data_IF_161573961486
#
_entry.id   IF_161573961486
#
_cell.length_a   1.000
_cell.length_b   1.000
_cell.length_c   1.000
_cell.angle_alpha   90.00
_cell.angle_beta   90.00
_cell.angle_gamma   90.00
#
_symmetry.space_group_name_H-M   'P 1'
#
loop_
_entity.id
_entity.type
_entity.pdbx_description
1 polymer ?
#
# COMPACT_ATOMS: atom_id res chain seq x y z
N UNK A 1 13.39 38.34 -19.29
CA UNK A 1 11.97 37.00 -19.48
C UNK A 1 12.48 36.19 -20.06
N UNK A 2 12.92 34.69 -19.29
CA UNK A 2 13.08 33.75 -20.00
C UNK A 2 11.80 33.04 -20.27
N UNK A 3 11.30 33.18 -21.67
CA UNK A 3 10.28 31.40 -22.36
C UNK A 3 10.23 30.54 -21.87
N UNK A 4 9.19 29.67 -21.28
CA UNK A 4 8.85 28.29 -21.05
C UNK A 4 8.72 27.54 -21.74
N UNK A 5 9.82 26.56 -22.33
CA UNK A 5 8.97 25.82 -23.43
C UNK A 5 7.91 24.67 -23.64
N UNK A 6 7.13 25.11 -24.33
CA UNK A 6 5.67 24.87 -25.06
C UNK A 6 5.53 23.36 -25.30
N UNK A 7 6.46 22.28 -24.90
CA UNK A 7 6.10 20.92 -24.71
C UNK A 7 5.89 20.29 -24.17
N UNK A 8 5.18 20.82 -22.43
CA UNK A 8 4.55 19.82 -22.03
C UNK A 8 3.42 19.98 -22.09
N UNK A 9 3.11 18.77 -22.74
CA UNK A 9 1.12 18.11 -22.95
C UNK A 9 0.75 18.21 -22.11
N UNK A 10 -0.62 18.28 -22.13
CA UNK A 10 -2.00 18.20 -21.14
C UNK A 10 -1.74 16.91 -20.69
N UNK A 11 -1.10 15.72 -21.18
CA UNK A 11 -0.74 14.35 -20.97
C UNK A 11 0.41 14.50 -19.72
N UNK A 12 1.30 15.50 -19.57
CA UNK A 12 2.69 15.62 -18.66
C UNK A 12 1.49 15.70 -17.47
N UNK A 13 1.09 16.97 -17.70
CA UNK A 13 0.29 17.16 -16.14
C UNK A 13 -0.47 16.21 -15.65
N UNK A 14 -1.26 15.76 -16.32
CA UNK A 14 -1.79 14.23 -15.76
C UNK A 14 -1.46 13.28 -15.47
N UNK A 15 0.09 12.77 -15.73
CA UNK A 15 1.00 12.01 -15.39
C UNK A 15 2.05 12.93 -14.37
N UNK A 16 2.31 13.97 -14.16
CA UNK A 16 2.25 14.66 -12.99
C UNK A 16 1.11 14.45 -11.41
N UNK A 17 0.15 14.44 -12.08
CA UNK A 17 -0.90 14.90 -11.24
C UNK A 17 -0.62 12.96 -10.63
N UNK A 18 -0.92 12.37 -11.32
CA UNK A 18 -0.89 10.84 -11.23
C UNK A 18 0.20 10.88 -10.47
N UNK A 19 1.52 11.12 -9.87
CA UNK A 19 2.62 10.96 -9.18
C UNK A 19 2.28 11.12 -8.05
N UNK A 20 1.62 12.07 -7.38
CA UNK A 20 1.40 12.21 -6.01
C UNK A 20 0.19 10.87 -5.40
N UNK A 21 -0.45 10.09 -6.05
CA UNK A 21 -1.36 9.74 -5.76
C UNK A 21 -1.75 7.95 -5.57
N UNK A 22 -0.47 7.61 -5.14
CA UNK A 22 0.08 5.73 -5.06
C UNK A 22 -0.32 5.92 -3.36
N UNK A 23 -1.38 5.10 -2.92
CA UNK A 23 -1.54 4.36 -1.49
C UNK A 23 -1.23 3.31 -1.67
N UNK A 24 -0.12 2.77 -0.60
CA UNK A 24 0.24 1.53 -0.19
C UNK A 24 -0.50 0.95 1.05
N UNK A 25 -1.54 0.35 0.48
CA UNK A 25 -1.91 -0.27 2.03
C UNK A 25 -1.89 -1.77 2.45
N UNK A 26 -1.81 -2.09 3.86
CA UNK A 26 -2.00 -3.49 3.89
C UNK A 26 -3.31 -3.93 4.43
N UNK A 27 -4.09 -5.04 4.08
CA UNK A 27 -4.79 -5.66 4.85
C UNK A 27 -4.03 -6.89 5.78
N UNK A 28 -4.94 -6.86 7.34
CA UNK A 28 -4.79 -7.66 8.34
C UNK A 28 -5.85 -8.40 8.74
N UNK A 29 -5.85 -8.79 10.23
CA UNK A 29 -7.28 -9.81 10.48
C UNK A 29 -6.70 -11.01 10.71
N UNK A 30 -7.88 -11.47 11.39
CA UNK A 30 -7.16 -13.10 12.07
C UNK A 30 -7.88 -13.86 10.67
N UNK A 31 -7.62 -15.49 11.14
CA UNK A 31 -7.91 -16.19 9.59
C UNK A 31 -9.42 -16.17 9.84
N UNK A 32 -9.87 -16.52 8.30
CA UNK A 32 -11.06 -16.61 7.82
C UNK A 32 -12.09 -15.03 8.19
N UNK A 33 -11.36 -13.68 8.66
CA UNK A 33 -11.83 -12.74 8.72
C UNK A 33 -12.29 -12.37 7.35
N UNK A 34 -11.89 -13.27 6.14
CA UNK A 34 -11.81 -12.76 4.93
C UNK A 34 -11.41 -11.89 4.10
N UNK A 35 -10.12 -11.53 4.44
CA UNK A 35 -9.22 -10.61 4.11
C UNK A 35 -8.69 -10.69 2.10
N UNK A 36 -8.83 -11.52 1.82
CA UNK A 36 -8.21 -12.04 0.46
C UNK A 36 -9.68 -12.36 -0.39
N UNK A 37 -11.26 -12.78 0.39
CA UNK A 37 -12.29 -12.40 -0.28
C UNK A 37 -12.84 -10.76 -0.58
N UNK A 38 -12.66 -9.37 0.14
CA UNK A 38 -12.08 -8.03 0.37
C UNK A 38 -11.73 -7.46 -0.80
N UNK A 39 -10.49 -8.35 -0.79
CA UNK A 39 -9.81 -7.68 -1.93
C UNK A 39 -10.25 -8.03 -3.06
N UNK A 40 -10.47 -9.22 -3.31
CA UNK A 40 -10.42 -9.85 -4.19
C UNK A 40 -11.80 -9.72 -5.08
N UNK A 41 -12.99 -9.52 -4.24
CA UNK A 41 -14.42 -8.66 -4.66
C UNK A 41 -14.09 -7.23 -4.95
N UNK A 42 -13.78 -6.28 -4.20
CA UNK A 42 -12.98 -5.34 -4.88
C UNK A 42 -12.04 -4.88 -5.71
N UNK A 43 -10.95 -5.72 -6.75
CA UNK A 43 -11.02 -5.86 -7.83
C UNK A 43 -11.78 -6.08 -8.69
N UNK A 44 -12.94 -7.43 -8.58
CA UNK A 44 -13.58 -7.63 -9.24
C UNK A 44 -14.39 -6.66 -9.47
N UNK A 45 -14.99 -6.23 -8.45
CA UNK A 45 -16.42 -4.99 -9.03
C UNK A 45 -15.54 -3.41 -10.33
N UNK A 46 -14.49 -3.30 -9.28
CA UNK A 46 -13.83 -2.10 -10.32
C UNK A 46 -13.29 -2.89 -11.18
N UNK A 47 -13.70 -4.03 -12.22
CA UNK A 47 -13.27 -4.28 -13.57
C UNK A 47 -11.50 -4.16 -13.70
N UNK A 48 -10.89 -4.84 -12.54
CA UNK A 48 -9.33 -4.38 -12.65
C UNK A 48 -8.83 -6.01 -12.54
N UNK A 49 -9.75 -7.01 -13.21
CA UNK A 49 -9.39 -8.24 -13.49
C UNK A 49 -8.87 -8.09 -14.98
N UNK A 50 -8.37 -9.12 -15.60
CA UNK A 50 -8.10 -9.34 -17.24
C UNK A 50 -9.45 -10.43 -17.27
N UNK A 51 -10.04 -10.01 -18.64
CA UNK A 51 -11.33 -11.51 -19.37
C UNK A 51 -10.69 -13.03 -19.09
N UNK A 52 -9.66 -13.23 -18.66
CA UNK A 52 -8.95 -14.86 -19.12
C UNK A 52 -9.62 -15.13 -17.39
N UNK A 53 -9.34 -14.01 -16.54
CA UNK A 53 -9.32 -14.63 -14.80
C UNK A 53 -10.12 -14.48 -14.64
N UNK A 54 -11.14 -13.49 -15.15
CA UNK A 54 -13.05 -13.96 -14.64
C UNK A 54 -13.51 -14.97 -15.57
N UNK A 55 -13.31 -15.56 -16.56
CA UNK A 55 -13.57 -16.69 -16.86
C UNK A 55 -13.22 -18.04 -16.12
N UNK A 56 -11.96 -17.89 -15.65
CA UNK A 56 -11.27 -18.93 -15.20
C UNK A 56 -11.93 -18.79 -13.66
N UNK A 57 -11.85 -17.54 -12.72
CA UNK A 57 -13.16 -17.16 -11.63
C UNK A 57 -13.86 -18.38 -11.20
N UNK A 58 -14.94 -17.74 -12.49
CA UNK A 58 -16.43 -18.25 -12.57
C UNK A 58 -16.32 -19.57 -12.84
N UNK A 59 -15.25 -20.40 -14.11
CA UNK A 59 -15.59 -21.62 -13.66
C UNK A 59 -15.07 -22.80 -12.40
N UNK A 60 -13.87 -22.24 -11.88
CA UNK A 60 -13.54 -22.72 -10.52
C UNK A 60 -14.63 -22.28 -9.39
N UNK A 61 -15.38 -21.58 -9.29
CA UNK A 61 -16.13 -21.64 -8.43
C UNK A 61 -17.35 -22.08 -8.64
N UNK A 62 -17.75 -22.53 -9.84
CA UNK A 62 -18.53 -24.00 -10.05
C UNK A 62 -18.40 -24.78 -9.83
N UNK A 63 -17.12 -25.19 -9.76
CA UNK A 63 -16.31 -26.60 -9.37
C UNK A 63 -16.61 -26.72 -7.94
N UNK A 64 -16.36 -25.66 -6.90
CA UNK A 64 -15.67 -25.08 -5.17
C UNK A 64 -17.34 -25.26 -5.10
N UNK A 65 -16.82 -25.59 -3.62
CA UNK A 65 -18.08 -25.81 -2.62
C UNK A 65 -19.30 -24.92 -1.77
N UNK A 66 -18.78 -23.91 -2.83
CA UNK A 66 -19.91 -22.40 -2.47
C UNK A 66 -20.84 -22.42 -2.92
N UNK A 67 -21.71 -23.27 -3.47
CA UNK A 67 -22.96 -22.95 -4.16
C UNK A 67 -23.42 -22.40 -5.30
N UNK A 68 -22.12 -22.13 -6.03
CA UNK A 68 -22.53 -21.47 -7.30
C UNK A 68 -21.98 -19.93 -7.35
N UNK A 69 -21.93 -19.39 -6.01
CA UNK A 69 -21.16 -18.42 -5.73
C UNK A 69 -19.68 -17.93 -6.19
N UNK A 70 -19.57 -16.79 -6.24
CA UNK A 70 -17.85 -16.70 -7.16
C UNK A 70 -17.21 -16.91 -6.05
N UNK A 71 -16.18 -17.15 -5.73
CA UNK A 71 -15.34 -17.33 -4.75
C UNK A 71 -14.21 -16.58 -5.25
N UNK A 72 -14.08 -14.65 -4.53
CA UNK A 72 -13.24 -13.74 -4.93
C UNK A 72 -11.99 -14.54 -4.19
N UNK A 73 -11.52 -15.29 -3.57
CA UNK A 73 -10.79 -15.31 -2.91
C UNK A 73 -9.22 -16.13 -3.86
N UNK A 74 -10.00 -16.64 -4.83
CA UNK A 74 -8.80 -17.31 -5.78
C UNK A 74 -8.24 -16.62 -6.42
N UNK A 75 -8.76 -15.64 -6.88
CA UNK A 75 -8.42 -14.18 -7.30
C UNK A 75 -6.56 -14.08 -6.54
N UNK A 76 -5.95 -14.34 -5.65
CA UNK A 76 -5.32 -13.65 -4.60
C UNK A 76 -3.87 -15.35 -4.48
N UNK A 77 -4.66 -16.20 -4.43
CA UNK A 77 -4.13 -17.59 -4.41
C UNK A 77 -2.77 -17.55 -5.46
N UNK A 78 -2.03 -17.84 -4.61
CA UNK A 78 -0.96 -17.51 -5.72
C UNK A 78 0.50 -18.40 -5.49
N UNK A 79 0.28 -19.06 -4.51
CA UNK A 79 1.16 -20.55 -3.99
C UNK A 79 0.36 -21.80 -4.24
N UNK A 80 0.51 -23.12 -4.63
CA UNK A 80 -0.48 -23.86 -4.22
C UNK A 80 -0.59 -24.46 -3.16
N UNK A 81 0.59 -24.22 -2.22
CA UNK A 81 0.16 -24.35 -0.90
C UNK A 81 -0.96 -23.51 0.21
N UNK A 82 -0.68 -22.58 -0.39
CA UNK A 82 -2.06 -21.69 -0.32
C UNK A 82 -3.42 -22.00 -0.70
N UNK A 83 -3.68 -22.39 -1.57
CA UNK A 83 -4.88 -23.47 -2.59
C UNK A 83 -5.15 -24.25 -1.80
N UNK A 84 -4.30 -24.94 -1.14
CA UNK A 84 -4.46 -26.74 -0.23
C UNK A 84 -4.86 -26.32 1.25
N UNK A 85 -4.24 -25.67 1.91
CA UNK A 85 -4.48 -25.14 2.74
C UNK A 85 -5.65 -24.01 3.11
N UNK A 86 -5.94 -23.32 2.37
CA UNK A 86 -6.75 -22.04 2.28
C UNK A 86 -6.11 -21.12 3.03
N UNK A 87 -5.18 -21.04 3.38
CA UNK A 87 -4.71 -19.67 4.10
C UNK A 87 -3.56 -18.83 3.45
N UNK A 88 -3.48 -17.79 3.56
CA UNK A 88 -2.33 -16.96 3.62
C UNK A 88 -1.06 -17.25 4.15
N UNK A 89 0.02 -17.53 3.28
CA UNK A 89 1.59 -17.87 3.96
C UNK A 89 2.44 -16.83 4.09
N UNK A 90 2.62 -16.32 3.14
CA UNK A 90 3.66 -15.24 2.19
C UNK A 90 2.51 -13.43 2.38
N UNK A 91 3.24 -12.52 2.00
CA UNK A 91 3.27 -11.43 1.36
C UNK A 91 2.95 -11.12 0.20
N UNK A 92 1.45 -11.05 -0.48
CA UNK A 92 1.00 -10.71 -2.07
C UNK A 92 1.06 -9.67 -1.95
N UNK A 93 1.77 -8.99 -3.04
CA UNK A 93 1.91 -7.78 -3.52
C UNK A 93 0.29 -7.46 -4.71
N UNK A 94 -0.05 -6.83 -5.16
CA UNK A 94 -1.11 -6.44 -5.80
C UNK A 94 -0.68 -4.97 -6.30
N UNK A 95 -1.55 -4.99 -7.23
CA UNK A 95 -1.54 -3.72 -8.66
C UNK A 95 -2.51 -2.73 -8.97
N UNK A 96 -3.17 -2.33 -8.99
CA UNK A 96 -4.35 -1.91 -9.54
C UNK A 96 -4.37 -0.14 -9.58
N UNK A 97 -5.36 0.29 -10.41
CA UNK A 97 -5.58 1.64 -10.60
C UNK A 97 -7.25 2.07 -11.21
N UNK A 98 -7.75 2.68 -9.84
CA UNK A 98 -9.14 3.79 -9.94
C UNK A 98 -9.31 4.86 -11.35
N UNK A 99 -10.07 5.16 -12.23
CA UNK A 99 -10.01 6.67 -12.35
C UNK A 99 -9.48 7.61 -11.89
N UNK A 100 -9.34 7.54 -10.07
CA UNK A 100 -8.89 8.40 -9.14
C UNK A 100 -7.53 8.27 -8.69
N UNK A 101 -7.53 6.80 -8.51
CA UNK A 101 -5.94 6.88 -7.45
C UNK A 101 -5.67 5.27 -7.74
N UNK A 102 -4.10 5.22 -8.06
CA UNK A 102 -3.15 4.92 -7.89
C UNK A 102 -2.80 3.46 -6.42
N UNK A 103 -2.94 1.86 -6.41
CA UNK A 103 -2.68 0.92 -5.37
C UNK A 103 -2.15 0.24 -4.77
N UNK A 104 -1.18 -0.53 -4.32
CA UNK A 104 -0.58 -1.11 -3.43
C UNK A 104 -1.02 -1.79 -2.44
N UNK A 105 -1.58 -2.91 -2.94
CA UNK A 105 -2.43 -3.70 -1.60
C UNK A 105 -1.33 -4.70 -1.25
N UNK A 106 -0.93 -4.90 -0.04
CA UNK A 106 -0.20 -5.73 0.62
C UNK A 106 -1.44 -7.12 1.05
N UNK A 107 -1.29 -7.90 0.39
CA UNK A 107 -2.65 -8.95 1.17
C UNK A 107 -1.20 -9.61 2.55
N UNK A 108 -2.14 -10.08 3.30
CA UNK A 108 -1.13 -10.72 4.40
C UNK A 108 -1.34 -11.83 5.27
N UNK A 109 -1.09 -12.76 6.13
CA UNK A 109 -1.45 -13.80 6.52
C UNK A 109 -1.93 -13.48 7.94
N UNK A 110 -3.07 -13.90 8.07
CA UNK A 110 -3.78 -13.98 9.14
C UNK A 110 -3.32 -14.90 10.61
N UNK A 111 -2.54 -16.02 10.60
CA UNK A 111 -2.58 -16.73 11.07
C UNK A 111 -0.59 -16.36 12.59
N UNK A 112 -0.80 -16.60 13.55
CA UNK A 112 -0.16 -15.80 14.60
C UNK A 112 1.25 -16.79 13.91
N UNK A 113 1.68 -17.79 13.39
CA UNK A 113 2.80 -18.17 12.94
C UNK A 113 3.53 -17.23 11.59
N UNK A 114 2.76 -16.60 11.23
CA UNK A 114 3.18 -15.71 10.12
C UNK A 114 3.09 -14.12 10.90
N UNK A 115 2.76 -13.66 11.85
CA UNK A 115 3.00 -12.53 12.32
C UNK A 115 4.39 -11.58 12.03
N UNK A 116 5.21 -12.48 11.28
CA UNK A 116 6.48 -11.75 10.79
C UNK A 116 6.83 -11.44 9.52
N UNK A 117 5.38 -12.41 8.54
CA UNK A 117 5.28 -11.53 7.33
C UNK A 117 4.34 -10.13 7.03
N UNK A 118 3.42 -10.58 7.95
CA UNK A 118 2.59 -9.57 8.47
C UNK A 118 2.99 -8.54 8.66
N UNK A 119 4.17 -8.04 9.48
CA UNK A 119 5.03 -7.16 9.81
C UNK A 119 5.90 -6.61 8.35
N UNK A 120 6.82 -7.71 7.53
CA UNK A 120 7.45 -7.11 6.54
C UNK A 120 6.08 -5.95 5.30
N UNK A 121 4.83 -6.61 5.54
CA UNK A 121 3.66 -6.12 5.04
C UNK A 121 3.09 -4.27 5.40
N UNK A 122 3.13 -4.67 6.71
CA UNK A 122 3.48 -3.17 7.30
C UNK A 122 4.09 -2.10 7.39
N UNK A 123 5.44 -2.33 6.94
CA UNK A 123 6.42 -2.01 6.91
C UNK A 123 6.60 -0.90 5.73
N UNK A 124 5.59 -1.61 4.69
CA UNK A 124 5.70 -1.27 3.28
C UNK A 124 4.42 -0.07 3.09
N UNK A 125 3.75 0.20 4.25
CA UNK A 125 2.09 0.60 3.54
C UNK A 125 2.12 1.90 4.52
N UNK A 126 0.98 2.95 4.22
CA UNK A 126 1.31 3.80 4.08
C UNK A 126 -0.42 4.14 5.52
N UNK A 127 -1.56 3.03 5.12
CA UNK A 127 -2.75 2.47 5.68
C UNK A 127 -2.47 1.47 5.78
N UNK A 128 -3.30 0.57 6.80
CA UNK A 128 -3.91 -0.40 7.33
C UNK A 128 -5.48 -0.93 7.36
N UNK A 129 -5.48 -1.92 6.30
CA UNK A 129 -7.06 -2.07 6.53
C UNK A 129 -6.99 -3.18 7.78
N UNK A 130 -8.00 -3.15 8.87
CA UNK A 130 -7.86 -4.12 9.93
C UNK A 130 -9.24 -4.94 10.10
N UNK A 131 -9.59 -6.12 8.99
CA UNK A 131 -10.80 -6.39 9.26
C UNK A 131 -10.96 -7.32 10.73
N UNK A 132 -12.22 -7.57 10.89
CA UNK A 132 -12.93 -7.52 11.96
C UNK A 132 -14.20 -8.44 11.76
N UNK A 133 -14.28 -9.48 12.18
CA UNK A 133 -15.19 -10.61 11.59
C UNK A 133 -16.62 -9.80 12.82
N UNK A 134 -17.78 -9.45 12.15
CA UNK A 134 -18.96 -8.98 12.66
C UNK A 134 -19.61 -10.04 14.15
N UNK A 135 -19.46 -10.85 13.22
CA UNK A 135 -19.58 -12.06 14.57
C UNK A 135 -18.64 -12.28 16.05
N UNK A 136 -17.69 -12.65 15.72
CA UNK A 136 -16.79 -12.41 16.91
C UNK A 136 -16.70 -11.63 17.25
N UNK A 137 -16.20 -10.05 16.94
CA UNK A 137 -15.83 -8.83 16.94
C UNK A 137 -14.56 -9.01 16.93
N UNK A 138 -13.64 -7.95 18.39
CA UNK A 138 -12.33 -7.80 18.36
C UNK A 138 -11.44 -9.05 19.18
N UNK A 139 -10.90 -9.24 18.49
CA UNK A 139 -10.11 -10.63 18.95
C UNK A 139 -8.73 -10.16 19.36
N UNK A 140 -7.91 -11.25 20.13
CA UNK A 140 -7.07 -11.10 19.93
C UNK A 140 -5.72 -10.57 19.27
N UNK A 141 -6.18 -11.72 17.65
CA UNK A 141 -5.07 -11.17 17.13
C UNK A 141 -5.86 -10.01 16.16
N UNK A 142 -6.74 -9.52 16.28
CA UNK A 142 -7.18 -7.96 15.53
C UNK A 142 -6.23 -6.73 16.52
N UNK A 143 -5.85 -7.13 18.04
CA UNK A 143 -5.15 -6.48 18.70
C UNK A 143 -3.60 -6.74 18.36
N UNK A 144 -3.08 -7.55 18.27
CA UNK A 144 -2.22 -7.77 18.01
C UNK A 144 -1.18 -7.25 16.45
N UNK A 145 -2.11 -7.56 15.38
CA UNK A 145 -2.13 -6.49 13.76
C UNK A 145 -2.10 -4.90 14.51
N UNK A 146 -3.39 -4.43 14.93
CA UNK A 146 -3.50 -3.63 15.23
C UNK A 146 -1.79 -2.73 15.70
N UNK A 147 -1.21 -3.03 16.94
CA UNK A 147 -0.06 -2.92 17.60
C UNK A 147 0.58 -3.11 16.92
N UNK A 148 1.06 -3.99 15.52
CA UNK A 148 2.41 -4.09 14.66
C UNK A 148 2.24 -3.08 13.90
N UNK A 149 1.03 -3.15 13.43
CA UNK A 149 0.82 -1.73 12.10
C UNK A 149 1.48 -0.62 12.76
N UNK A 150 0.92 0.04 13.78
CA UNK A 150 1.39 1.35 14.77
C UNK A 150 2.86 1.15 15.06
N UNK A 151 3.51 0.06 15.26
CA UNK A 151 4.94 -0.08 15.58
C UNK A 151 5.54 0.17 14.20
N UNK A 152 5.23 -0.23 13.13
CA UNK A 152 5.81 0.06 11.75
C UNK A 152 5.97 1.30 11.58
N UNK A 153 5.16 2.40 12.41
CA UNK A 153 4.65 4.04 11.27
C UNK A 153 3.62 3.50 11.19
N UNK A 154 2.84 2.91 10.82
CA UNK A 154 1.14 3.20 10.29
C UNK A 154 0.55 4.30 11.17
N UNK A 155 -0.12 5.78 10.40
CA UNK A 155 -0.91 6.13 11.31
C UNK A 155 -2.36 6.17 10.94
N UNK A 156 -2.59 5.48 9.67
CA UNK A 156 -4.13 5.60 9.06
C UNK A 156 -4.62 4.33 9.24
N UNK A 157 -5.40 4.29 9.86
CA UNK A 157 -6.11 3.30 10.28
C UNK A 157 -7.81 2.86 9.75
N UNK A 158 -7.91 1.79 9.15
CA UNK A 158 -9.10 1.46 8.26
C UNK A 158 -9.62 -0.09 8.94
N UNK A 159 -11.26 -0.11 10.01
CA UNK A 159 -11.56 -1.04 10.02
C UNK A 159 -12.52 -1.29 9.72
N UNK A 160 -12.44 -2.20 8.62
CA UNK A 160 -13.64 -3.35 8.18
C UNK A 160 -13.98 -4.26 8.61
N UNK A 161 -15.49 -3.68 8.95
CA UNK A 161 -16.03 -4.80 9.63
C UNK A 161 -16.94 -5.80 9.24
N UNK A 162 -16.78 -6.82 8.84
CA UNK A 162 -16.55 -7.88 7.53
C UNK A 162 -17.82 -8.58 8.11
N UNK A 163 -18.28 -9.36 7.14
CA UNK A 163 -19.38 -9.86 7.39
C UNK A 163 -20.52 -9.92 8.53
N UNK A 164 -20.97 -8.61 7.79
CA UNK A 164 -22.48 -8.32 8.20
C UNK A 164 -23.82 -8.75 7.92
N UNK A 165 -23.50 -9.54 6.95
CA UNK A 165 -24.74 -10.70 6.58
C UNK A 165 -24.85 -11.36 7.95
N UNK A 166 -23.92 -11.95 8.36
CA UNK A 166 -23.85 -13.16 9.41
C UNK A 166 -24.71 -12.69 10.44
N UNK A 167 -24.88 -11.58 10.41
CA UNK A 167 -25.31 -11.06 11.79
C UNK A 167 -26.61 -9.93 11.38
N UNK A 168 -27.32 -10.03 10.60
CA UNK A 168 -28.27 -9.50 10.11
C UNK A 168 -28.37 -8.11 9.71
N UNK A 169 -26.46 -7.41 9.66
CA UNK A 169 -26.86 -6.25 9.25
C UNK A 169 -27.07 -5.16 10.24
N UNK A 170 -27.19 -5.59 11.46
CA UNK A 170 -27.36 -5.19 12.64
C UNK A 170 -26.43 -4.35 12.96
N UNK A 171 -26.77 -3.26 13.35
CA UNK A 171 -26.74 -1.73 13.72
C UNK A 171 -26.08 -1.34 14.69
N UNK A 172 -26.56 -2.47 16.11
CA UNK A 172 -26.14 -2.18 17.71
C UNK A 172 -25.21 -3.53 17.79
N UNK A 173 -24.71 -4.16 16.67
CA UNK A 173 -23.13 -5.11 16.33
C UNK A 173 -22.16 -4.38 16.65
N UNK A 174 -22.27 -3.44 15.51
CA UNK A 174 -21.52 -2.77 15.03
C UNK A 174 -21.15 -1.70 16.08
N UNK A 175 -21.74 -1.33 16.59
CA UNK A 175 -21.91 -0.18 17.76
C UNK A 175 -21.01 -0.48 19.18
N UNK A 176 -21.60 -1.94 19.01
CA UNK A 176 -20.32 -2.63 20.45
C UNK A 176 -19.04 -3.39 19.79
N UNK A 177 -18.63 -3.69 18.81
CA UNK A 177 -17.55 -3.12 18.21
C UNK A 177 -16.55 -2.28 17.99
N UNK A 178 -17.74 -0.79 17.21
CA UNK A 178 -16.93 0.14 17.42
C UNK A 178 -16.26 0.68 18.66
N UNK A 179 -16.83 0.60 19.51
CA UNK A 179 -16.44 0.88 20.78
C UNK A 179 -15.62 0.40 21.49
N UNK A 180 -15.05 -1.49 21.18
CA UNK A 180 -14.10 -2.35 21.49
C UNK A 180 -12.72 -1.84 20.73
N UNK A 181 -13.15 -1.22 19.35
CA UNK A 181 -11.94 -0.68 18.23
C UNK A 181 -11.67 0.56 18.85
N UNK A 182 -12.29 1.48 19.49
CA UNK A 182 -12.12 2.50 20.27
C UNK A 182 -11.48 2.56 21.13
N UNK A 183 -11.53 1.58 22.27
CA UNK A 183 -10.82 1.69 23.67
C UNK A 183 -9.53 1.08 22.77
N UNK A 184 -9.44 -0.02 21.88
CA UNK A 184 -7.84 -0.44 21.20
C UNK A 184 -7.04 0.72 20.78
N UNK A 185 -7.61 1.44 20.31
CA UNK A 185 -7.01 2.49 19.18
C UNK A 185 -6.69 3.65 20.21
N UNK A 186 -7.37 3.64 21.58
CA UNK A 186 -6.90 4.89 21.96
C UNK A 186 -5.41 4.61 22.56
N UNK A 187 -5.02 3.40 22.69
CA UNK A 187 -3.73 2.67 23.22
C UNK A 187 -1.93 3.54 22.03
N UNK A 188 -2.65 4.34 20.94
CA UNK A 188 -1.98 4.14 19.81
C UNK A 188 -1.91 6.19 19.69
N UNK A 189 -1.28 6.50 18.98
CA UNK A 189 -1.03 7.75 18.09
C UNK A 189 -1.77 6.95 16.96
N UNK A 190 -2.54 7.99 15.89
CA UNK A 190 -3.35 7.75 14.63
C UNK A 190 -3.43 9.36 14.45
N UNK A 191 -3.12 9.37 12.93
CA UNK A 191 -3.85 10.31 12.41
C UNK A 191 -5.52 10.43 12.13
N UNK A 192 -5.72 9.52 11.32
CA UNK A 192 -6.92 8.68 10.96
C UNK A 192 -7.43 7.53 11.66
N UNK A 193 -8.41 7.35 11.69
CA UNK A 193 -9.41 6.14 12.04
C UNK A 193 -10.65 6.03 11.18
N UNK A 194 -11.13 4.87 10.44
CA UNK A 194 -12.54 5.19 9.90
C UNK A 194 -12.80 3.40 10.17
N UNK A 195 -14.18 3.35 10.75
CA UNK A 195 -14.62 1.99 10.99
C UNK A 195 -16.10 1.83 9.52
N UNK A 196 -15.73 0.77 8.64
CA UNK A 196 -16.62 0.43 7.60
C UNK A 196 -17.23 -0.46 7.37
N UNK A 197 -18.83 -1.22 8.30
CA UNK A 197 -19.54 -2.44 7.83
C UNK A 197 -19.59 -2.64 6.79
N UNK A 198 -19.19 -3.83 6.48
CA UNK A 198 -19.07 -4.70 5.07
C UNK A 198 -19.68 -5.73 4.80
N UNK A 199 -19.87 -6.46 3.68
CA UNK A 199 -20.04 -8.16 3.69
C UNK A 199 -19.09 -8.24 2.04
N UNK A 200 -18.00 -8.60 2.67
CA UNK A 200 -17.02 -9.01 1.47
C UNK A 200 -17.52 -10.11 0.62
N UNK A 201 -18.17 -11.34 0.50
CA UNK A 201 -19.09 -12.05 0.51
C UNK A 201 -20.57 -11.34 -0.37
N UNK A 202 -21.53 -10.28 -0.04
CA UNK A 202 -21.99 -9.91 -0.79
C UNK A 202 -22.05 -8.36 -1.75
N UNK A 203 -20.95 -8.18 -1.43
CA UNK A 203 -20.21 -6.84 -1.95
C UNK A 203 -20.50 -5.39 -1.38
N UNK A 204 -21.49 -4.94 -0.37
CA UNK A 204 -22.01 -4.46 0.53
C UNK A 204 -20.76 -3.48 1.29
N UNK A 205 -20.57 -2.29 0.56
CA UNK A 205 -20.30 -1.25 1.34
C UNK A 205 -18.96 -1.27 0.98
N UNK A 206 -18.21 -1.98 -0.37
CA UNK A 206 -17.10 -2.43 -0.80
C UNK A 206 -16.74 -1.07 -2.12
N UNK A 207 -17.42 -1.22 -3.01
CA UNK A 207 -17.71 -0.18 -3.97
C UNK A 207 -18.47 0.43 -4.50
N UNK A 208 -20.07 -0.29 -3.96
CA UNK A 208 -21.09 0.50 -3.70
C UNK A 208 -21.68 0.54 -2.36
N UNK A 209 -22.73 1.39 -1.94
CA UNK A 209 -22.96 1.70 -0.94
C UNK A 209 -24.29 0.32 -0.66
N UNK A 210 -24.42 -0.35 0.60
CA UNK A 210 -25.15 -1.53 0.76
C UNK A 210 -26.50 -0.85 0.76
N UNK A 211 -28.10 -2.00 -0.05
CA UNK A 211 -28.65 -1.51 -0.04
C UNK A 211 -29.83 -2.20 1.56
N UNK A 212 -29.13 -2.76 2.45
CA UNK A 212 -29.21 -3.95 3.75
C UNK A 212 -28.93 -2.82 4.83
N UNK A 213 -27.79 -1.94 4.97
CA UNK A 213 -27.18 -1.04 6.03
C UNK A 213 -27.82 0.23 5.59
N UNK A 214 -29.21 0.94 5.57
CA UNK A 214 -29.69 2.11 5.42
C UNK A 214 -28.94 3.25 6.05
N UNK A 215 -28.93 2.70 7.33
CA UNK A 215 -28.55 3.43 8.68
C UNK A 215 -26.74 3.90 8.43
N UNK A 216 -25.87 2.93 7.73
CA UNK A 216 -24.99 3.68 7.38
C UNK A 216 -24.84 4.77 6.50
N UNK A 217 -24.13 6.26 7.11
CA UNK A 217 -24.20 6.97 5.76
C UNK A 217 -22.83 7.14 5.38
N UNK A 218 -21.61 6.74 5.47
CA UNK A 218 -20.11 6.84 5.66
C UNK A 218 -19.85 6.44 4.16
N UNK A 219 -18.82 6.71 3.92
CA UNK A 219 -18.24 6.26 2.34
C UNK A 219 -18.35 5.11 2.15
N UNK A 220 -18.57 4.43 0.68
CA UNK A 220 -17.46 2.82 0.85
C UNK A 220 -16.26 2.90 1.11
N UNK A 221 -15.81 1.84 1.08
CA UNK A 221 -14.13 1.15 1.48
C UNK A 221 -13.29 1.90 0.02
N UNK A 222 -13.77 1.79 -0.87
CA UNK A 222 -12.68 2.03 -1.98
C UNK A 222 -12.90 3.40 -1.94
N UNK A 223 -13.95 3.80 -2.06
CA UNK A 223 -14.46 5.34 -1.81
C UNK A 223 -13.39 6.25 -0.83
N UNK A 224 -13.72 5.83 0.21
CA UNK A 224 -12.61 6.08 1.00
C UNK A 224 -10.95 6.02 0.84
N UNK A 225 -10.82 4.98 0.06
CA UNK A 225 -9.42 4.65 0.18
C UNK A 225 -8.66 5.69 -1.15
N UNK A 226 -9.75 5.82 -2.06
CA UNK A 226 -9.48 7.21 -2.49
C UNK A 226 -9.40 8.70 -2.74
N UNK A 227 -10.47 9.00 -1.56
CA UNK A 227 -9.89 10.49 -0.96
C UNK A 227 -9.19 10.33 0.50
N UNK A 228 -8.94 9.23 1.09
CA UNK A 228 -7.71 9.67 2.25
C UNK A 228 -6.34 10.08 1.62
N UNK A 229 -5.99 11.42 2.49
CA UNK A 229 -5.05 11.69 2.41
C UNK A 229 -4.00 11.34 3.17
N UNK A 230 -3.14 10.57 2.92
CA UNK A 230 -1.91 9.82 3.46
C UNK A 230 -0.59 10.26 3.53
N UNK A 231 -0.20 11.89 2.75
CA UNK A 231 0.73 12.29 3.37
C UNK A 231 1.20 12.91 3.98
N UNK A 232 2.30 12.76 4.71
CA UNK A 232 3.17 13.23 5.73
C UNK A 232 3.14 14.73 5.15
N UNK A 233 3.51 15.83 6.10
CA UNK A 233 3.77 17.18 6.18
C UNK A 233 5.20 17.29 5.77
N UNK A 234 5.82 17.66 4.74
CA UNK A 234 7.05 17.69 4.22
C UNK A 234 7.46 19.01 5.09
N UNK A 235 8.06 18.44 6.16
CA UNK A 235 8.77 19.62 6.91
C UNK A 235 10.04 19.92 6.29
N UNK A 236 10.80 20.94 5.94
CA UNK A 236 11.75 20.86 5.00
C UNK A 236 13.06 19.91 6.14
N UNK A 237 12.93 18.50 5.87
CA UNK A 237 13.80 17.95 6.30
C UNK A 237 14.98 18.20 5.09
N UNK A 238 16.11 17.99 6.15
CA UNK A 238 17.60 18.13 5.37
C UNK A 238 17.49 16.75 4.09
N UNK A 239 18.49 16.82 3.38
CA UNK A 239 18.34 15.90 1.94
C UNK A 239 18.99 14.46 2.48
N UNK A 240 18.20 13.36 2.47
CA UNK A 240 18.72 12.15 2.59
C UNK A 240 18.47 11.21 1.35
N UNK A 241 19.76 10.39 1.36
CA UNK A 241 19.59 9.58 0.11
C UNK A 241 20.32 7.93 1.12
N UNK A 242 19.90 7.12 1.22
CA UNK A 242 20.43 5.75 1.39
C UNK A 242 21.11 5.23 -0.07
N UNK A 243 22.43 4.97 0.23
CA UNK A 243 23.81 4.52 -1.08
C UNK A 243 23.02 3.36 -1.71
N UNK A 244 22.36 3.02 -2.33
CA UNK A 244 21.80 1.08 -2.63
C UNK A 244 22.63 0.89 -3.51
N UNK A 245 23.25 1.13 -4.66
CA UNK A 245 24.28 1.10 -5.37
C UNK A 245 25.47 2.04 -5.94
N UNK A 246 26.87 1.70 -6.69
CA UNK A 246 27.59 2.22 -6.68
C UNK A 246 27.63 2.01 -8.39
N UNK A 247 27.57 2.87 -9.02
CA UNK A 247 27.25 3.04 -10.57
C UNK A 247 28.67 3.76 -11.24
N UNK A 248 29.27 2.78 -12.11
CA UNK A 248 30.83 2.91 -12.76
C UNK A 248 30.56 2.50 -13.79
N UNK A 249 30.31 2.89 -15.15
CA UNK A 249 30.04 3.20 -16.25
C UNK A 249 31.47 2.42 -16.74
N UNK A 250 32.29 3.41 -16.84
CA UNK A 250 33.28 3.18 -17.29
C UNK A 250 34.67 3.56 -16.20
N UNK A 251 36.28 3.71 -16.51
CA UNK A 251 37.08 4.17 -15.30
C UNK A 251 36.93 5.22 -14.93
N UNK A 252 36.04 6.57 -15.59
CA UNK A 252 36.47 8.22 -15.19
C UNK A 252 35.29 8.00 -14.04
N UNK A 253 34.14 7.69 -14.39
CA UNK A 253 32.93 7.70 -13.68
C UNK A 253 33.03 6.95 -12.86
N UNK A 254 32.38 7.45 -11.33
CA UNK A 254 31.60 6.61 -10.63
C UNK A 254 30.87 7.65 -9.64
N UNK A 255 29.93 7.03 -9.45
CA UNK A 255 28.07 7.16 -9.15
C UNK A 255 27.75 6.82 -8.64
N UNK A 256 27.05 7.64 -7.22
CA UNK A 256 26.10 6.63 -6.20
C UNK A 256 24.53 6.52 -6.81
N UNK A 257 23.94 5.56 -6.31
CA UNK A 257 22.59 5.50 -6.47
C UNK A 257 21.77 4.99 -5.35
N UNK A 258 20.68 5.85 -5.10
CA UNK A 258 19.00 5.27 -4.13
C UNK A 258 18.14 6.25 -4.20
N UNK A 259 17.03 6.07 -3.63
CA UNK A 259 15.97 6.80 -3.03
C UNK A 259 15.95 7.93 -2.57
N UNK A 260 15.67 9.03 -3.06
CA UNK A 260 16.03 10.35 -1.98
C UNK A 260 14.22 9.65 -0.59
N UNK A 261 14.90 9.36 0.54
CA UNK A 261 13.85 9.54 1.61
C UNK A 261 13.77 10.77 2.30
N UNK A 262 14.21 11.91 2.29
CA UNK A 262 13.73 13.13 2.60
C UNK A 262 14.73 14.03 1.88
N UNK A 263 13.84 15.32 1.84
CA UNK A 263 14.80 16.57 1.43
C UNK A 263 15.09 16.56 0.15
N UNK A 264 15.58 17.92 -0.61
CA UNK A 264 16.09 18.28 -1.64
C UNK A 264 17.27 18.19 -1.91
N UNK A 265 18.16 17.94 -3.22
CA UNK A 265 19.52 18.24 -3.18
C UNK A 265 19.45 18.79 -4.83
N UNK A 266 19.85 19.97 -4.95
CA UNK A 266 19.69 20.41 -6.15
C UNK A 266 21.45 20.29 -6.72
N UNK A 267 21.43 20.65 -8.47
CA UNK A 267 22.90 21.01 -8.55
C UNK A 267 23.62 21.89 -8.11
N UNK A 268 24.98 21.18 -7.24
CA UNK A 268 25.30 22.91 -6.68
C UNK A 268 25.89 22.65 -5.35
N UNK A 269 25.20 21.89 -4.71
CA UNK A 269 24.68 21.70 -3.40
C UNK A 269 25.79 21.15 -2.76
N UNK A 270 26.20 21.45 -1.38
CA UNK A 270 26.98 20.52 -0.75
C UNK A 270 26.71 19.31 0.09
N UNK A 271 26.70 18.16 -0.44
CA UNK A 271 25.91 17.33 0.70
C UNK A 271 27.62 16.57 1.40
N UNK A 272 26.80 16.22 2.93
CA UNK A 272 27.69 15.52 3.31
C UNK A 272 27.55 13.83 3.10
N UNK A 273 28.83 13.24 2.95
CA UNK A 273 28.48 11.73 3.44
C UNK A 273 28.96 11.04 4.25
N UNK A 274 28.10 10.16 4.53
CA UNK A 274 27.94 9.23 6.51
C UNK A 274 28.40 8.01 5.68
N UNK A 275 29.38 7.52 6.85
CA UNK A 275 29.80 8.00 8.04
C UNK A 275 31.06 8.95 8.13
N UNK A 276 31.39 9.19 7.02
CA UNK A 276 32.80 9.81 6.95
C UNK A 276 33.18 11.24 7.13
N UNK A 277 31.39 11.91 7.30
CA UNK A 277 31.54 13.24 7.23
C UNK A 277 32.10 14.16 5.75
N UNK A 278 32.70 13.37 4.96
CA UNK A 278 32.84 14.24 3.64
C UNK A 278 32.16 14.87 3.05
N UNK A 279 32.70 16.08 2.53
CA UNK A 279 31.83 16.60 1.88
C UNK A 279 31.69 16.55 0.20
N UNK A 280 30.88 16.55 -0.40
CA UNK A 280 30.89 16.33 -1.92
C UNK A 280 29.70 17.30 -2.61
N UNK A 281 30.49 17.97 -3.68
CA UNK A 281 29.45 18.80 -4.49
C UNK A 281 28.70 17.80 -5.58
N UNK A 282 27.68 18.07 -5.59
CA UNK A 282 26.30 17.56 -6.80
C UNK A 282 26.67 18.27 -7.91
N UNK A 283 26.87 17.50 -8.74
CA UNK A 283 26.90 18.14 -9.99
C UNK A 283 25.89 17.15 -11.41
N UNK A 284 25.85 17.76 -12.66
CA UNK A 284 25.12 17.19 -13.66
C UNK A 284 25.73 15.63 -13.85
N UNK A 285 24.37 15.15 -14.48
CA UNK A 285 24.73 13.77 -14.87
C UNK A 285 25.00 13.82 -16.47
N UNK A 286 25.98 14.69 -17.42
CA UNK A 286 26.72 14.46 -18.14
C UNK A 286 26.95 13.19 -19.44
N UNK A 287 26.98 12.67 -17.84
CA UNK A 287 28.07 11.05 -18.67
C UNK A 287 26.96 10.09 -18.49
N UNK A 288 25.99 9.99 -18.41
CA UNK A 288 24.59 8.76 -18.99
C UNK A 288 24.10 8.93 -20.36
N UNK A 289 24.45 8.82 -21.26
CA UNK A 289 23.74 8.68 -22.17
C UNK A 289 22.09 7.85 -22.43
N UNK A 290 21.02 8.25 -22.98
CA UNK A 290 20.36 8.06 -22.68
C UNK A 290 19.79 6.50 -23.18
N UNK A 291 19.36 5.61 -21.82
CA UNK A 291 19.26 4.44 -22.05
C UNK A 291 19.10 3.57 -20.61
N UNK A 292 17.56 3.56 -20.29
CA UNK A 292 17.06 3.36 -19.02
C UNK A 292 16.78 4.01 -17.71
N UNK A 293 15.96 4.79 -18.88
CA UNK A 293 14.96 5.63 -17.73
C UNK A 293 13.90 4.55 -16.72
N UNK A 294 13.88 4.34 -15.96
CA UNK A 294 12.51 3.69 -15.12
C UNK A 294 12.30 4.63 -14.91
N UNK A 295 10.75 4.73 -15.46
CA UNK A 295 9.53 5.85 -15.29
C UNK A 295 9.20 5.64 -13.83
N UNK A 296 9.34 6.68 -12.84
CA UNK A 296 8.92 6.75 -11.11
C UNK A 296 10.10 6.58 -10.56
N UNK A 297 11.06 6.81 -10.78
CA UNK A 297 12.04 7.00 -9.82
C UNK A 297 13.34 8.78 -9.76
N UNK A 298 13.26 9.44 -9.32
CA UNK A 298 14.14 10.65 -9.63
C UNK A 298 15.13 10.24 -8.92
N UNK A 299 15.75 9.26 -9.46
CA UNK A 299 17.40 9.25 -9.00
C UNK A 299 18.51 10.35 -9.79
N UNK A 300 18.28 10.77 -8.55
CA UNK A 300 19.23 11.96 -8.93
C UNK A 300 20.73 11.33 -8.35
N UNK A 301 22.08 11.35 -9.55
CA UNK A 301 23.32 10.84 -9.52
C UNK A 301 24.01 11.91 -8.88
N UNK A 302 24.82 11.54 -8.01
CA UNK A 302 26.16 12.28 -7.58
C UNK A 302 27.56 11.56 -7.95
N UNK A 303 28.46 12.15 -8.66
CA UNK A 303 29.71 12.40 -8.82
C UNK A 303 30.23 12.81 -7.60
N UNK A 304 31.59 11.99 -6.75
CA UNK A 304 32.56 12.62 -5.94
C UNK A 304 33.89 12.86 -6.55
N UNK A 305 34.64 13.93 -6.80
CA UNK A 305 35.45 13.67 -7.28
C UNK A 305 36.61 13.46 -6.15
N UNK A 306 37.06 12.74 -6.04
CA UNK A 306 38.34 12.20 -4.81
C UNK A 306 39.82 12.82 -5.56
N UNK A 307 40.42 13.89 -4.79
CA UNK A 307 41.28 14.47 -4.88
C UNK A 307 42.92 12.94 -4.73
N UNK A 308 43.38 12.70 -5.60
CA UNK A 308 44.44 11.71 -5.70
C UNK A 308 45.09 11.49 -3.85
N UNK A 309 45.45 10.34 -3.67
CA UNK A 309 46.13 10.44 -1.99
C UNK A 309 47.55 10.40 -2.68
N UNK A 310 48.25 11.34 -1.75
CA UNK A 310 50.01 11.65 -1.99
C UNK A 310 50.37 10.28 -2.16
N UNK A 311 49.86 8.69 -2.18
CA UNK A 311 51.09 7.50 -2.14
C UNK A 311 50.44 6.54 -3.09
N UNK A 312 50.30 6.22 -4.31
CA UNK A 312 51.14 4.83 -4.91
C UNK A 312 51.98 5.53 -5.92
#
# INVERSE_FOLDING_TARGET
MAEQPAWKSENERDIFKMKNDLLKFITCGSVDDGKSTLIGHMLYDAKLIFTDQEKALELDSKVGSRGGKIDYSLLLDGLMAEREQGITIDVAYRYFTTENRSFIVADTPGHEEYTRNMAVGASFASLAIILVDASQGVLLQTKRHARICALMGIRHFVFAVNKMDLVNYDQMRLAKIEKAIQVLMAEFQYKTMKIIPVSATEGDNITKKSEQMLWYTGPTLLAYLEEVDVSEPQEKQAFLMPVQRVCRPDSDFRGFQGQVESGEATIGDIISVRPSGEKARTIPSSAVGAGFACPKAQSKLFSGERKPRPYD
#
